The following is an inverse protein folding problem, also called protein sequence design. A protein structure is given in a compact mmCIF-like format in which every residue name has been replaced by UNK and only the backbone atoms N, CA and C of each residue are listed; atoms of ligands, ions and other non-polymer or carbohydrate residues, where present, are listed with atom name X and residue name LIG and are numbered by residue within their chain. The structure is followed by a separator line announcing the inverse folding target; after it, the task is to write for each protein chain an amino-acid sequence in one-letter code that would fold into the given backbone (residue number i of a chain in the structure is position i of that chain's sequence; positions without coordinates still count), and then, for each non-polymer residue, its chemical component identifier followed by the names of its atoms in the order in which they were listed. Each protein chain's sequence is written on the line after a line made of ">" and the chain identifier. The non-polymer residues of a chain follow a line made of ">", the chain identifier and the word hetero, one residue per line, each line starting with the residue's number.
data_IF_660508753206
#
_entry.id   IF_660508753206
#
_cell.length_a   1.000
_cell.length_b   1.000
_cell.length_c   1.000
_cell.angle_alpha   90.00
_cell.angle_beta   90.00
_cell.angle_gamma   90.00
#
_symmetry.space_group_name_H-M   'P 1'
#
loop_
_entity.id
_entity.type
_entity.pdbx_description
1 polymer ?
#
# COMPACT_ATOMS: atom_id res chain seq x y z
N UNK A 1 -5.51 -2.83 -18.28
CA UNK A 1 -6.04 -2.72 -16.66
C UNK A 1 -5.66 -1.67 -16.15
N UNK A 2 -6.28 -0.72 -15.45
CA UNK A 2 -5.72 0.25 -14.56
C UNK A 2 -6.08 0.05 -13.03
N UNK A 3 -4.60 0.23 -12.38
CA UNK A 3 -4.77 0.13 -11.42
C UNK A 3 -4.68 1.23 -9.85
N UNK A 4 -5.35 1.83 -9.09
CA UNK A 4 -5.56 2.49 -8.48
C UNK A 4 -5.06 2.22 -7.03
N UNK A 5 -4.74 3.34 -6.46
CA UNK A 5 -3.93 3.16 -5.35
C UNK A 5 -5.15 3.33 -4.30
N UNK A 6 -5.44 3.05 -3.41
CA UNK A 6 -6.88 3.32 -2.01
C UNK A 6 -6.49 4.30 -1.67
N UNK A 7 -5.23 4.70 -1.04
CA UNK A 7 -5.16 5.76 -0.24
C UNK A 7 -3.71 6.41 0.07
N UNK A 8 -3.28 7.39 -0.79
CA UNK A 8 -2.20 7.80 -0.50
C UNK A 8 -1.73 8.94 -0.22
N UNK A 9 -1.26 9.23 0.78
CA UNK A 9 -0.58 9.94 2.31
C UNK A 9 0.56 10.78 1.34
N UNK A 10 0.50 11.64 2.28
CA UNK A 10 2.00 12.79 2.32
C UNK A 10 2.05 13.64 3.32
N UNK A 11 3.01 13.05 4.31
CA UNK A 11 3.66 13.89 5.64
C UNK A 11 5.01 13.79 6.03
N UNK A 12 5.17 14.76 6.31
CA UNK A 12 7.34 14.59 6.84
C UNK A 12 7.74 14.46 5.49
N UNK A 13 7.96 14.71 4.69
CA UNK A 13 8.59 14.22 3.28
C UNK A 13 8.68 12.73 2.54
N UNK A 14 7.86 11.87 3.53
CA UNK A 14 6.98 10.39 2.86
C UNK A 14 5.85 10.83 2.77
N UNK A 15 5.99 9.38 1.40
CA UNK A 15 4.40 9.03 0.70
C UNK A 15 4.48 7.82 1.58
N UNK A 16 3.24 7.44 2.19
CA UNK A 16 2.48 6.33 2.85
C UNK A 16 1.45 5.96 1.73
N UNK A 17 1.52 4.89 1.05
CA UNK A 17 0.23 3.83 0.75
C UNK A 17 -0.28 3.49 1.31
N UNK A 18 -1.92 3.08 1.40
CA UNK A 18 -2.24 2.25 2.18
C UNK A 18 -3.27 1.52 1.04
N UNK A 19 -2.79 0.23 1.26
CA UNK A 19 -3.96 -0.61 0.13
C UNK A 19 -4.99 -1.64 1.26
N UNK A 20 -6.21 -1.49 0.91
CA UNK A 20 -7.37 -2.23 1.78
C UNK A 20 -7.61 -3.18 1.45
N UNK A 21 -7.89 -4.69 1.89
CA UNK A 21 -8.14 -5.90 1.70
C UNK A 21 -9.22 -6.48 2.63
N UNK A 22 -10.24 -6.78 1.34
CA UNK A 22 -11.33 -7.46 2.17
C UNK A 22 -10.97 -8.56 2.80
N UNK A 23 -10.14 -9.66 1.93
CA UNK A 23 -10.27 -11.01 2.08
C UNK A 23 -9.44 -11.20 2.99
N UNK A 24 -9.28 -12.56 3.98
CA UNK A 24 -8.76 -12.50 5.57
C UNK A 24 -7.86 -13.34 5.01
N UNK A 25 -7.24 -13.70 3.72
CA UNK A 25 -5.82 -14.16 3.42
C UNK A 25 -4.51 -13.37 3.02
N UNK A 26 -3.70 -13.41 3.69
CA UNK A 26 -2.45 -12.47 3.18
C UNK A 26 -1.81 -13.57 2.08
N UNK A 27 -1.97 -12.70 0.84
CA UNK A 27 -1.37 -13.01 -0.57
C UNK A 27 -0.20 -12.57 -0.80
N UNK A 28 1.04 -13.40 -1.39
CA UNK A 28 2.11 -12.43 -1.73
C UNK A 28 1.91 -11.58 -2.87
N UNK A 29 0.95 -12.03 -3.77
CA UNK A 29 0.18 -10.88 -5.17
C UNK A 29 -0.18 -9.86 -4.17
N UNK A 30 -0.32 -9.45 -3.22
CA UNK A 30 -0.72 -8.38 -1.98
C UNK A 30 0.52 -7.40 -2.42
N UNK A 31 1.54 -8.22 -1.62
CA UNK A 31 2.84 -7.38 -1.29
C UNK A 31 3.59 -7.17 -2.77
N UNK A 32 3.16 -7.90 -4.07
CA UNK A 32 4.01 -7.44 -5.13
C UNK A 32 2.98 -6.21 -5.25
N UNK A 33 1.75 -6.18 -5.25
CA UNK A 33 1.15 -4.59 -5.70
C UNK A 33 1.45 -3.57 -5.07
N UNK A 34 1.41 -3.37 -3.81
CA UNK A 34 2.09 -2.94 -3.18
C UNK A 34 3.75 -2.10 -3.30
N UNK A 35 4.12 -2.96 -3.83
CA UNK A 35 5.89 -2.69 -4.43
C UNK A 35 5.73 -2.11 -5.83
N UNK A 36 4.65 -2.91 -6.14
CA UNK A 36 5.04 -2.01 -7.71
C UNK A 36 4.71 0.07 -7.33
N UNK A 37 3.59 -0.48 -6.58
CA UNK A 37 2.68 1.39 -5.95
C UNK A 37 4.17 1.86 -5.72
N UNK A 38 4.29 1.30 -4.82
CA UNK A 38 5.54 2.23 -4.16
C UNK A 38 6.73 2.53 -5.26
N UNK A 39 7.26 2.19 -5.97
CA UNK A 39 7.95 1.98 -7.52
C UNK A 39 7.15 3.53 -8.17
N UNK A 40 5.89 3.20 -8.03
CA UNK A 40 5.40 4.02 -9.53
C UNK A 40 5.82 5.47 -8.64
N UNK A 41 5.24 5.53 -7.61
CA UNK A 41 4.94 6.79 -6.40
C UNK A 41 6.88 7.27 -6.22
N UNK A 42 7.78 6.44 -6.80
CA UNK A 42 8.85 6.96 -6.44
C UNK A 42 9.52 7.82 -7.56
N UNK A 43 9.07 6.93 -8.99
CA UNK A 43 9.37 7.69 -9.79
C UNK A 43 8.50 9.01 -10.46
N UNK A 44 7.18 8.60 -10.31
CA UNK A 44 6.45 9.68 -10.49
C UNK A 44 6.78 11.28 -9.21
N UNK A 45 7.14 11.26 -7.93
CA UNK A 45 7.56 12.02 -7.05
C UNK A 45 8.99 12.50 -7.01
N UNK A 46 9.84 11.85 -7.55
CA UNK A 46 11.43 11.79 -7.56
C UNK A 46 11.65 11.63 -6.46
N UNK A 47 11.15 10.41 -5.59
CA UNK A 47 11.02 10.71 -3.97
C UNK A 47 11.83 8.69 -4.27
N UNK A 48 12.62 8.66 -2.40
CA UNK A 48 12.60 7.19 -2.06
C UNK A 48 12.11 7.16 -1.13
N UNK A 49 11.50 8.06 -0.45
CA UNK A 49 11.00 8.20 1.18
C UNK A 49 9.37 7.64 0.74
N UNK A 50 9.15 5.94 0.63
CA UNK A 50 7.78 5.59 0.26
C UNK A 50 7.73 4.24 1.38
N UNK A 51 6.80 4.32 2.16
CA UNK A 51 6.19 3.17 2.89
C UNK A 51 5.16 3.13 2.40
N UNK A 52 4.88 1.29 2.01
CA UNK A 52 3.55 0.90 1.78
C UNK A 52 2.75 -0.24 3.01
N UNK A 53 1.49 -0.03 3.48
CA UNK A 53 0.78 -0.82 4.03
C UNK A 53 -0.16 -1.70 3.70
N UNK A 54 -0.48 -3.08 4.03
CA UNK A 54 -1.48 -3.54 3.58
C UNK A 54 -2.53 -3.91 4.77
N UNK A 55 -3.81 -3.37 4.48
CA UNK A 55 -5.00 -3.20 5.47
C UNK A 55 -5.65 -4.16 5.62
N UNK A 56 -5.75 -5.30 6.50
CA UNK A 56 -7.11 -6.01 6.35
C UNK A 56 -8.08 -6.11 7.01
N UNK A 57 -9.16 -5.97 6.48
CA UNK A 57 -10.55 -5.60 7.29
C UNK A 57 -11.06 -6.91 7.77
N UNK A 58 -11.08 -7.37 8.89
CA UNK A 58 -11.71 -8.64 9.33
C UNK A 58 -13.07 -8.02 10.35
N UNK A 59 -13.94 -9.44 10.31
CA UNK A 59 -15.40 -8.81 10.73
C UNK A 59 -15.17 -8.40 12.13
N UNK A 60 -14.50 -8.32 13.12
CA UNK A 60 -14.05 -7.80 14.61
C UNK A 60 -12.55 -7.05 14.77
N UNK A 61 -11.96 -7.19 13.27
CA UNK A 61 -10.69 -6.38 13.34
C UNK A 61 -10.16 -6.17 12.69
N UNK A 62 -9.07 -4.88 13.02
CA UNK A 62 -7.98 -4.66 11.32
C UNK A 62 -7.12 -4.63 11.40
N UNK A 63 -6.01 -5.55 10.59
CA UNK A 63 -4.69 -6.09 10.70
C UNK A 63 -4.03 -5.18 9.72
N UNK A 64 -2.64 -4.57 10.58
CA UNK A 64 -1.72 -3.53 9.37
C UNK A 64 -0.57 -4.51 9.33
N UNK A 65 -0.52 -4.27 8.07
CA UNK A 65 1.07 -5.19 7.77
C UNK A 65 2.21 -4.32 6.56
N UNK A 66 3.27 -3.96 7.71
CA UNK A 66 4.68 -3.38 6.58
C UNK A 66 4.50 -3.76 5.62
N UNK A 67 4.32 -3.43 4.16
CA UNK A 67 4.92 -3.95 2.96
C UNK A 67 6.75 -3.46 2.68
#
# INVERSE_FOLDING_TARGET
>A
EIKVIDLLLYKDDRFIIVDYKTTTEFLSSHKTQIEYYKKAVCEIFNTKSVDGYLVYLKEHSVEFLEA
#
